data_IF_150088128288
#
_entry.id   IF_150088128288
#
_cell.length_a   1.000
_cell.length_b   1.000
_cell.length_c   1.000
_cell.angle_alpha   90.00
_cell.angle_beta   90.00
_cell.angle_gamma   90.00
#
_symmetry.space_group_name_H-M   'P 1'
#
loop_
_entity.id
_entity.type
_entity.pdbx_description
1 polymer ?
#
# COMPACT_ATOMS: atom_id res chain seq x y z
N UNK A 1 -9.45 -13.35 2.22
CA UNK A 1 -7.78 -13.20 2.49
C UNK A 1 -6.73 -12.42 1.95
N UNK A 2 -7.41 -12.13 0.34
CA UNK A 2 -6.63 -11.58 -0.45
C UNK A 2 -6.79 -9.61 -0.06
N UNK A 3 -8.61 -9.55 -0.37
CA UNK A 3 -8.42 -8.20 -0.13
C UNK A 3 -8.50 -7.78 1.61
N UNK A 4 -7.97 -8.16 2.36
CA UNK A 4 -8.13 -8.12 3.55
C UNK A 4 -6.32 -7.74 3.63
N UNK A 5 -5.35 -8.73 2.73
CA UNK A 5 -3.98 -8.26 3.24
C UNK A 5 -3.70 -7.30 1.99
N UNK A 6 -4.28 -7.09 0.90
CA UNK A 6 -4.02 -6.03 -0.10
C UNK A 6 -4.72 -4.50 0.86
N UNK A 7 -5.69 -4.46 1.58
CA UNK A 7 -5.82 -3.33 2.83
C UNK A 7 -4.99 -3.12 3.47
N UNK A 8 -4.10 -4.31 4.22
CA UNK A 8 -2.96 -4.19 5.47
C UNK A 8 -2.00 -3.58 4.61
N UNK A 9 -1.47 -4.30 3.87
CA UNK A 9 -0.16 -3.49 3.20
C UNK A 9 -0.15 -2.19 2.10
N UNK A 10 -1.36 -1.76 1.81
CA UNK A 10 -1.54 -0.77 1.79
C UNK A 10 -1.67 0.33 3.04
N UNK A 11 -2.44 0.29 3.75
CA UNK A 11 -2.52 0.95 5.04
C UNK A 11 -1.28 1.03 5.75
N UNK A 12 -0.22 -0.09 5.80
CA UNK A 12 1.09 0.00 6.84
C UNK A 12 2.06 0.72 6.06
N UNK A 13 2.18 0.26 4.56
CA UNK A 13 3.33 0.89 3.79
C UNK A 13 3.17 2.18 2.88
N UNK A 14 1.99 2.16 2.82
CA UNK A 14 1.79 3.56 1.77
C UNK A 14 2.18 3.33 0.30
N UNK A 15 1.55 1.99 -0.01
CA UNK A 15 2.47 2.06 -1.72
C UNK A 15 1.27 2.76 -2.17
N UNK A 16 1.68 2.88 -3.42
CA UNK A 16 0.33 3.18 -4.83
C UNK A 16 -0.39 1.82 -4.53
N UNK A 17 -1.43 1.94 -5.36
CA UNK A 17 -2.49 0.83 -6.03
C UNK A 17 -1.57 0.25 -7.23
N UNK A 18 -1.22 0.72 -8.06
CA UNK A 18 0.16 0.31 -9.33
C UNK A 18 1.49 -0.28 -8.26
N UNK A 19 2.07 0.13 -7.63
CA UNK A 19 3.03 -0.74 -6.76
C UNK A 19 2.84 -1.93 -6.44
N UNK A 20 1.79 -1.65 -5.50
CA UNK A 20 1.11 -3.06 -5.11
C UNK A 20 0.76 -4.15 -5.68
N UNK A 21 0.16 -3.62 -7.17
CA UNK A 21 -0.27 -4.59 -8.08
C UNK A 21 0.36 -5.40 -8.77
N UNK A 22 1.85 -4.40 -8.63
CA UNK A 22 3.46 -4.64 -9.68
C UNK A 22 4.12 -5.76 -8.55
N UNK A 23 3.90 -6.15 -7.72
CA UNK A 23 4.54 -6.82 -6.58
C UNK A 23 4.59 -8.10 -7.30
N UNK A 24 6.02 -9.08 -7.54
CA UNK A 24 5.92 -10.24 -8.36
C UNK A 24 6.30 -11.05 -6.84
N UNK A 25 5.59 -11.84 -6.30
CA UNK A 25 5.64 -12.85 -5.44
C UNK A 25 7.42 -13.45 -4.87
N UNK A 26 7.59 -13.74 -5.79
CA UNK A 26 8.86 -14.71 -5.76
C UNK A 26 10.74 -13.90 -6.16
N UNK A 27 10.39 -12.43 -6.71
CA UNK A 27 11.05 -11.92 -6.90
C UNK A 27 11.34 -10.47 -5.86
N UNK A 28 10.32 -9.87 -5.11
CA UNK A 28 9.80 -8.71 -4.69
C UNK A 28 10.01 -8.73 -3.16
N UNK A 29 9.45 -9.96 -3.24
CA UNK A 29 8.92 -10.60 -1.34
C UNK A 29 10.70 -10.88 -0.56
N UNK A 30 11.11 -10.08 0.00
CA UNK A 30 12.37 -10.57 1.23
C UNK A 30 11.69 -11.58 2.25
N UNK A 31 11.79 -12.79 2.47
CA UNK A 31 11.13 -13.15 3.20
C UNK A 31 11.90 -13.25 4.52
N UNK A 32 13.11 -13.37 4.87
CA UNK A 32 14.17 -13.29 5.62
C UNK A 32 13.88 -11.68 6.60
N UNK A 33 14.02 -10.76 5.52
CA UNK A 33 14.45 -9.47 6.06
C UNK A 33 12.18 -8.79 6.44
N UNK A 34 11.56 -9.88 5.99
CA UNK A 34 10.36 -9.13 5.88
C UNK A 34 10.03 -7.99 5.31
N UNK A 35 10.81 -7.90 3.72
CA UNK A 35 10.71 -6.59 2.86
C UNK A 35 10.13 -6.77 1.92
N UNK A 36 9.37 -5.93 1.26
CA UNK A 36 9.20 -5.81 -0.33
C UNK A 36 9.48 -4.76 -1.02
N UNK A 37 9.98 -5.22 -2.02
CA UNK A 37 10.89 -4.03 -3.07
C UNK A 37 9.70 -3.42 -4.15
N UNK A 38 9.54 -2.61 -4.18
CA UNK A 38 8.94 -1.53 -5.14
C UNK A 38 10.01 -1.86 -5.99
N UNK A 39 9.38 -2.08 -7.88
CA UNK A 39 10.49 -2.21 -8.96
C UNK A 39 9.53 -1.45 -9.57
N UNK A 40 10.05 -0.84 -11.06
CA UNK A 40 9.42 -0.19 -11.62
C UNK A 40 9.31 -1.30 -13.02
N UNK A 41 8.48 -2.11 -13.72
CA UNK A 41 8.31 -3.06 -14.97
C UNK A 41 6.97 -2.58 -15.81
N UNK A 42 7.97 -2.17 -17.55
CA UNK A 42 7.44 -1.94 -18.44
C UNK A 42 6.30 -3.02 -18.83
N UNK A 43 6.44 -4.20 -18.20
CA UNK A 43 5.59 -5.09 -18.84
C UNK A 43 4.64 -5.66 -18.20
N UNK A 44 3.58 -4.92 -17.50
CA UNK A 44 2.75 -5.53 -16.25
C UNK A 44 1.59 -5.65 -17.14
N UNK A 45 0.90 -6.70 -17.28
CA UNK A 45 -0.23 -7.20 -17.71
C UNK A 45 -1.49 -6.41 -17.20
N UNK A 46 -1.39 -6.18 -16.31
CA UNK A 46 -2.72 -5.80 -15.29
C UNK A 46 -2.29 -4.02 -15.42
N UNK A 47 -1.49 -3.74 -16.25
CA UNK A 47 -1.21 -1.77 -16.01
C UNK A 47 -0.66 -1.67 -15.01
N UNK A 48 -0.28 -2.35 -14.41
CA UNK A 48 0.17 -1.76 -13.03
C UNK A 48 1.57 -0.86 -12.73
N UNK A 49 1.46 0.34 -12.48
CA UNK A 49 2.78 1.14 -13.11
C UNK A 49 3.23 1.94 -11.82
N UNK A 50 4.25 1.45 -11.23
CA UNK A 50 5.03 2.25 -10.66
C UNK A 50 5.52 3.68 -10.98
N UNK A 51 5.12 4.50 -11.04
CA UNK A 51 4.98 6.22 -11.13
C UNK A 51 6.08 6.09 -10.96
N UNK A 52 7.35 6.79 -11.53
CA UNK A 52 8.70 7.72 -11.16
C UNK A 52 9.77 6.48 -11.00
N UNK A 53 9.62 5.21 -11.29
CA UNK A 53 10.72 4.13 -10.72
C UNK A 53 11.90 4.17 -10.25
N UNK A 54 11.40 4.33 -8.53
CA UNK A 54 12.21 5.06 -8.04
C UNK A 54 11.90 3.39 -7.16
N UNK A 55 13.06 2.74 -7.08
CA UNK A 55 13.48 1.65 -6.34
C UNK A 55 13.23 2.32 -5.03
N UNK A 56 12.28 1.69 -4.05
CA UNK A 56 12.33 1.51 -2.62
C UNK A 56 11.85 -0.11 -1.62
N UNK A 57 12.11 -0.05 -0.63
CA UNK A 57 12.00 -1.24 0.03
C UNK A 57 10.81 -0.63 1.35
N UNK A 58 9.72 -1.61 1.43
CA UNK A 58 8.37 -1.10 2.33
C UNK A 58 9.17 -2.80 3.38
N UNK A 59 8.32 -2.39 4.85
CA UNK A 59 8.89 -3.35 5.66
C UNK A 59 7.51 -3.64 6.11
N UNK A 60 7.10 -4.43 6.57
CA UNK A 60 6.09 -5.21 7.00
C UNK A 60 6.03 -5.62 8.12
N UNK A 61 4.46 -5.58 9.30
CA UNK A 61 4.94 -5.89 10.54
C UNK A 61 4.64 -7.47 10.38
N UNK A 62 5.39 -7.90 12.09
CA UNK A 62 5.05 -9.39 11.55
C UNK A 62 3.82 -9.96 11.50
N UNK A 63 2.60 -9.10 12.31
CA UNK A 63 1.71 -9.67 11.80
C UNK A 63 1.13 -9.40 10.85
N UNK A 64 1.51 -8.65 9.61
CA UNK A 64 0.83 -8.49 8.15
C UNK A 64 1.74 -9.55 7.53
N UNK A 65 3.05 -9.73 7.68
CA UNK A 65 4.31 -10.51 7.11
C UNK A 65 3.63 -12.09 7.26
N UNK A 66 3.08 -12.61 8.74
CA UNK A 66 2.25 -13.80 9.05
C UNK A 66 1.11 -13.80 7.82
N UNK A 67 0.60 -13.03 8.14
CA UNK A 67 -0.92 -12.76 6.79
C UNK A 67 -0.21 -12.89 5.33
N UNK A 68 0.83 -12.41 5.14
CA UNK A 68 1.03 -12.45 3.78
C UNK A 68 1.80 -14.07 3.62
N UNK A 69 2.44 -14.61 4.76
CA UNK A 69 3.02 -16.09 4.19
C UNK A 69 1.80 -17.18 4.15
N UNK A 70 0.72 -16.84 4.49
CA UNK A 70 -0.59 -17.62 5.14
C UNK A 70 -1.46 -17.69 3.48
N UNK A 71 -1.56 -15.78 2.92
CA UNK A 71 -1.99 -16.05 1.71
C UNK A 71 -1.43 -16.48 0.51
N UNK A 72 -0.11 -16.60 0.62
CA UNK A 72 1.12 -17.44 -0.32
C UNK A 72 0.69 -19.16 -0.11
N UNK A 73 0.47 -19.51 1.00
CA UNK A 73 0.63 -20.85 1.25
C UNK A 73 -0.61 -21.49 0.46
N UNK A 74 -1.88 -20.55 1.41
CA UNK A 74 -3.43 -21.23 0.89
C UNK A 74 -3.31 -21.37 -0.73
N UNK A 75 -3.00 -19.94 -1.24
CA UNK A 75 -3.27 -20.09 -2.64
C UNK A 75 -2.11 -20.24 -3.48
N UNK A 76 -1.13 -21.05 -3.73
CA UNK A 76 0.32 -21.42 -4.24
C UNK A 76 -0.52 -21.80 -5.31
N UNK A 77 -1.15 -22.21 -5.94
CA UNK A 77 -2.15 -23.25 -7.03
C UNK A 77 -2.39 -22.16 -8.33
N UNK A 78 -3.03 -21.01 -7.41
CA UNK A 78 -3.10 -20.04 -8.44
C UNK A 78 -1.95 -19.11 -8.77
N UNK A 79 -1.17 -19.02 -7.86
CA UNK A 79 0.25 -18.24 -7.21
C UNK A 79 1.29 -19.08 -8.45
N UNK A 80 1.42 -20.45 -8.61
CA UNK A 80 2.20 -20.46 -9.69
C UNK A 80 1.97 -20.35 -11.01
N UNK A 81 0.79 -20.13 -11.67
CA UNK A 81 0.59 -19.72 -12.61
C UNK A 81 0.49 -18.24 -12.87
N UNK A 82 0.95 -17.87 -11.99
CA UNK A 82 1.31 -16.08 -11.77
C UNK A 82 2.60 -15.89 -11.13
N UNK A 83 3.14 -14.94 -11.73
CA UNK A 83 4.32 -13.86 -11.39
C UNK A 83 3.77 -13.02 -10.08
N UNK A 84 2.62 -12.45 -10.34
CA UNK A 84 1.82 -11.57 -9.55
C UNK A 84 1.75 -12.34 -7.76
N UNK A 85 1.93 -11.26 -6.95
CA UNK A 85 1.37 -11.45 -5.64
C UNK A 85 -0.17 -11.61 -5.68
N UNK A 86 -0.75 -10.79 -5.91
CA UNK A 86 -2.24 -10.36 -6.32
C UNK A 86 -2.75 -10.97 -7.60
N UNK A 87 -3.70 -12.12 -7.29
CA UNK A 87 -4.27 -12.18 -8.70
C UNK A 87 -6.03 -12.58 -8.43
N UNK A 88 -6.49 -12.67 -9.09
CA UNK A 88 -8.46 -12.66 -9.50
C UNK A 88 -8.45 -14.21 -8.98
N UNK A 89 -9.50 -14.52 -8.07
CA UNK A 89 -9.04 -15.55 -7.21
C UNK A 89 -10.94 -16.46 -7.55
N UNK A 90 -11.70 -15.34 -8.48
CA UNK A 90 -12.77 -16.13 -8.78
C UNK A 90 -12.97 -15.76 -10.28
N UNK A 91 -13.93 -16.25 -10.88
CA UNK A 91 -14.76 -16.21 -11.72
C UNK A 91 -13.81 -16.79 -13.34
N UNK A 92 -14.37 -16.25 -14.54
CA UNK A 92 -13.75 -16.75 -15.25
C UNK A 92 -12.24 -16.46 -15.82
N UNK A 93 -11.57 -14.91 -15.22
CA UNK A 93 -10.27 -14.88 -15.18
C UNK A 93 -9.47 -14.87 -13.79
N UNK A 94 -9.93 -16.18 -12.95
CA UNK A 94 -9.12 -17.12 -12.10
C UNK A 94 -7.43 -16.85 -11.99
N UNK A 95 -6.42 -16.63 -11.45
CA UNK A 95 -5.65 -16.77 -11.90
C UNK A 95 -4.65 -15.32 -12.62
N UNK A 96 -5.36 -15.05 -13.07
CA UNK A 96 -5.29 -13.12 -13.84
C UNK A 96 -4.67 -12.56 -12.86
N UNK A 97 -3.42 -11.52 -13.19
CA UNK A 97 -3.28 -11.13 -12.39
C UNK A 97 -4.33 -9.92 -11.82
N UNK A 98 -4.39 -8.95 -10.57
CA UNK A 98 -5.59 -8.22 -10.17
C UNK A 98 -5.52 -7.07 -11.24
N UNK A 99 -6.29 -6.64 -11.57
CA UNK A 99 -6.21 -5.07 -11.84
C UNK A 99 -6.77 -3.89 -10.97
N UNK A 100 -6.43 -2.78 -11.12
CA UNK A 100 -7.11 -1.11 -10.92
C UNK A 100 -8.38 -1.56 -9.98
N UNK A 101 -9.31 -1.57 -11.14
CA UNK A 101 -10.83 -1.09 -11.94
C UNK A 101 -11.67 -2.61 -10.50
N UNK A 102 -11.12 -3.89 -10.63
CA UNK A 102 -11.06 -4.88 -9.99
C UNK A 102 -11.12 -4.26 -8.13
N UNK A 103 -9.94 -3.58 -7.74
CA UNK A 103 -9.60 -2.96 -6.44
C UNK A 103 -11.06 -2.04 -5.92
N UNK A 104 -11.16 -0.77 -7.16
CA UNK A 104 -12.00 0.07 -6.76
C UNK A 104 -13.41 -0.76 -6.89
N UNK A 105 -13.39 -1.83 -7.36
CA UNK A 105 -14.75 -2.22 -7.39
C UNK A 105 -15.24 -3.01 -5.73
N UNK A 106 -13.88 -3.66 -5.23
CA UNK A 106 -13.91 -4.17 -4.04
C UNK A 106 -13.95 -2.99 -2.62
N UNK A 107 -13.55 -2.33 -2.95
CA UNK A 107 -13.41 -0.77 -1.86
C UNK A 107 -14.51 -0.51 -1.53
N UNK A 108 -15.61 0.09 -3.19
CA UNK A 108 -16.56 0.51 -3.06
C UNK A 108 -17.63 -0.63 -2.55
N UNK A 109 -17.77 -1.77 -2.37
CA UNK A 109 -18.33 -2.73 -1.73
C UNK A 109 -17.84 -2.59 -0.08
N UNK A 110 -17.38 -2.72 0.21
CA UNK A 110 -16.71 -2.39 1.50
C UNK A 110 -17.08 -1.02 2.15
N UNK A 111 -16.90 -0.47 1.58
CA UNK A 111 -17.36 1.54 1.83
C UNK A 111 -19.20 0.96 1.93
N UNK A 112 -19.87 0.31 1.09
CA UNK A 112 -21.49 0.28 1.56
C UNK A 112 -21.25 -0.68 2.46
N UNK A 113 -20.45 -1.51 2.69
CA UNK A 113 -21.08 -2.43 3.79
C UNK A 113 -20.93 -2.06 5.36
N UNK A 114 -19.99 -0.93 5.32
CA UNK A 114 -19.33 -0.09 6.76
C UNK A 114 -19.73 0.95 7.02
N UNK A 115 -20.08 1.83 6.33
CA UNK A 115 -20.19 2.95 6.04
C UNK A 115 -18.53 3.70 6.09
N UNK A 116 -17.93 3.48 5.75
CA UNK A 116 -16.71 3.69 5.71
C UNK A 116 -16.14 4.32 4.45
N UNK A 117 -16.24 5.44 3.89
CA UNK A 117 -15.30 5.53 2.58
C UNK A 117 -14.05 5.43 2.56
N UNK A 118 -13.60 4.16 1.69
CA UNK A 118 -12.33 3.66 1.80
C UNK A 118 -12.03 3.63 0.36
N UNK A 119 -11.10 4.17 -0.12
CA UNK A 119 -10.00 4.43 -1.74
C UNK A 119 -8.59 4.54 -1.49
N UNK A 120 -7.89 4.20 -2.64
CA UNK A 120 -6.86 3.57 -2.18
C UNK A 120 -5.90 4.75 -1.88
N UNK A 121 -6.05 5.99 -2.32
CA UNK A 121 -5.51 7.36 -1.95
C UNK A 121 -5.90 7.54 -0.16
N UNK A 122 -6.81 7.11 0.25
CA UNK A 122 -6.99 7.54 1.88
C UNK A 122 -6.13 6.47 2.73
N UNK A 123 -6.02 5.02 2.24
CA UNK A 123 -4.97 4.27 2.60
C UNK A 123 -3.41 4.94 2.62
N UNK A 124 -3.30 5.16 2.06
CA UNK A 124 -2.03 6.37 1.89
C UNK A 124 -2.16 7.33 2.73
N UNK A 125 -2.75 7.84 3.08
CA UNK A 125 -3.17 9.23 3.73
C UNK A 125 -3.05 9.02 5.18
N UNK A 126 -3.77 7.72 5.50
CA UNK A 126 -3.71 7.13 6.67
C UNK A 126 -2.08 6.38 6.78
N UNK A 127 -1.61 5.90 6.17
CA UNK A 127 -0.38 5.24 6.46
C UNK A 127 0.62 6.43 6.99
N UNK A 128 0.40 8.02 5.82
CA UNK A 128 1.47 9.10 6.53
C UNK A 128 1.05 9.78 7.94
N UNK A 129 -0.63 9.84 8.03
CA UNK A 129 -0.96 10.51 9.74
C UNK A 129 -0.48 9.49 10.55
N UNK A 130 -0.25 8.44 10.37
CA UNK A 130 -0.27 7.10 11.30
C UNK A 130 1.29 7.10 11.98
N UNK A 131 2.26 7.31 10.72
CA UNK A 131 3.47 7.71 10.90
C UNK A 131 3.97 8.84 11.44
N UNK A 132 3.53 10.04 11.23
CA UNK A 132 3.75 11.05 12.07
C UNK A 132 3.07 11.16 13.47
N UNK A 133 1.93 10.29 13.64
CA UNK A 133 1.39 9.86 15.14
C UNK A 133 2.70 9.44 15.98
N UNK A 134 3.60 8.34 15.51
CA UNK A 134 4.24 7.82 16.01
C UNK A 134 5.84 8.09 15.44
N UNK A 135 5.79 10.11 15.68
CA UNK A 135 6.70 10.94 15.90
C UNK A 135 7.97 10.71 14.26
N UNK A 136 7.80 9.76 13.43
CA UNK A 136 8.63 9.81 12.22
C UNK A 136 9.05 11.49 11.89
N UNK A 137 9.82 11.25 10.83
CA UNK A 137 10.43 12.90 10.28
C UNK A 137 9.84 12.89 9.12
N UNK A 138 9.47 13.86 8.99
CA UNK A 138 8.62 14.39 7.61
C UNK A 138 9.32 13.98 6.46
N UNK A 139 10.74 13.57 6.20
CA UNK A 139 11.87 12.74 5.02
C UNK A 139 11.76 11.62 4.91
N UNK A 140 11.26 11.26 6.37
CA UNK A 140 11.17 9.70 6.73
C UNK A 140 9.98 9.28 5.96
N UNK A 141 8.59 9.99 6.16
CA UNK A 141 7.83 9.74 5.53
C UNK A 141 7.22 9.99 3.92
N UNK A 142 8.39 11.20 3.63
CA UNK A 142 8.51 11.44 2.43
C UNK A 142 9.24 10.09 1.27
N UNK A 143 10.20 9.25 2.03
CA UNK A 143 11.20 8.85 1.32
C UNK A 143 10.42 7.09 1.48
N UNK A 144 9.20 6.83 2.61
CA UNK A 144 8.83 5.71 2.53
C UNK A 144 7.38 5.76 1.41
N UNK A 145 6.65 6.92 1.23
CA UNK A 145 5.92 7.08 0.09
C UNK A 145 6.53 7.78 -1.00
N UNK A 146 7.79 7.44 -1.60
CA UNK A 146 8.26 7.72 -2.73
C UNK A 146 7.77 8.84 -3.50
N UNK A 147 7.55 10.33 -2.72
CA UNK A 147 7.80 11.26 -3.00
C UNK A 147 8.41 12.39 -3.48
N UNK A 148 8.77 12.76 -4.68
CA UNK A 148 10.61 13.31 -4.81
C UNK A 148 10.02 14.62 -3.86
N UNK A 149 9.18 15.40 -4.13
CA UNK A 149 9.15 16.31 -3.34
C UNK A 149 8.41 16.55 -2.01
N UNK A 150 9.02 17.13 -0.95
CA UNK A 150 8.40 17.45 0.59
C UNK A 150 6.96 17.65 0.16
N UNK A 151 6.68 18.93 -0.38
CA UNK A 151 5.74 19.60 -0.81
C UNK A 151 4.36 18.59 -1.17
N UNK A 152 5.04 17.29 -1.46
CA UNK A 152 3.20 16.51 -1.75
C UNK A 152 3.39 16.16 -0.64
N UNK A 153 4.06 15.51 0.36
CA UNK A 153 4.21 14.90 1.65
C UNK A 153 3.53 15.90 2.74
N UNK A 154 3.89 17.18 2.58
CA UNK A 154 2.94 18.15 3.27
C UNK A 154 1.41 17.93 3.25
N UNK A 155 0.80 17.76 2.14
CA UNK A 155 -0.30 18.00 1.27
C UNK A 155 -1.19 16.47 1.70
N UNK A 156 -0.14 15.40 1.76
CA UNK A 156 -0.53 14.03 2.45
C UNK A 156 -0.90 13.79 4.09
N UNK A 157 -0.35 14.59 4.48
CA UNK A 157 -0.42 15.29 5.85
C UNK A 157 -1.81 15.89 6.73
N UNK A 158 -2.38 16.77 5.95
CA UNK A 158 -3.34 17.57 5.90
C UNK A 158 -2.97 18.61 6.39
N UNK A 159 -3.26 20.05 5.51
CA UNK A 159 -3.26 21.18 6.55
C UNK A 159 -3.44 21.28 8.01
N UNK A 160 -3.69 20.47 9.23
CA UNK A 160 -3.94 20.77 10.16
C UNK A 160 -3.58 22.19 10.82
N UNK A 161 -4.40 23.35 10.23
CA UNK A 161 -4.22 24.54 10.99
C UNK A 161 -4.19 24.39 12.60
N UNK A 162 -4.88 23.31 12.96
CA UNK A 162 -5.50 23.36 14.47
C UNK A 162 -3.98 22.68 15.96
N UNK A 163 -2.98 22.19 14.66
CA UNK A 163 -2.33 21.63 15.47
C UNK A 163 -1.19 22.81 15.24
N UNK A 164 -1.18 23.83 14.52
CA UNK A 164 0.20 24.78 14.35
C UNK A 164 -0.35 26.11 15.70
N UNK A 165 -2.33 25.82 15.92
CA UNK A 165 -2.92 26.76 16.84
C UNK A 165 -1.87 26.06 18.02
N UNK A 166 -2.57 24.41 18.51
CA UNK A 166 -2.02 24.53 19.27
C UNK A 166 -0.60 24.11 19.92
N UNK A 167 0.51 24.30 18.71
CA UNK A 167 1.89 24.78 19.08
C UNK A 167 2.11 26.17 18.88
N UNK A 168 1.64 27.03 18.35
CA UNK A 168 1.81 28.31 18.70
C UNK A 168 1.23 28.86 20.74
N UNK A 169 -0.08 28.03 20.67
CA UNK A 169 -0.26 27.94 22.13
C UNK A 169 0.59 27.61 23.02
N UNK A 170 1.07 26.46 22.65
CA UNK A 170 2.11 25.84 23.74
C UNK A 170 3.40 26.99 24.23
N UNK A 171 3.62 27.29 22.92
CA UNK A 171 5.17 28.57 22.85
C UNK A 171 4.86 29.58 23.24
N UNK A 172 3.59 30.40 23.12
CA UNK A 172 3.40 31.58 23.74
C UNK A 172 2.29 31.54 25.36
N UNK A 173 2.00 30.51 26.11
CA UNK A 173 2.23 30.50 26.88
C UNK A 173 2.88 29.93 28.00
#
# INVERSE_FOLDING_TARGET
DRDRLLIAMMAETGLRLGEILGIHYTEDIDFERRTVRVRYRESNTNLARAKNAEYRIALLSNTTFEFLVKYISDNRKSLMNSEYLFTKLTGKNKGEPLDADSVYSMLKRLSKKTDINSHPHQLRHYFAEERRKEGWDLNDIRFALGHKKVETTIKYLGENNERLIEATDQYYS
#
